data_IF_137806149122
#
_entry.id   IF_137806149122
#
_cell.length_a   1.000
_cell.length_b   1.000
_cell.length_c   1.000
_cell.angle_alpha   90.00
_cell.angle_beta   90.00
_cell.angle_gamma   90.00
#
_symmetry.space_group_name_H-M   'P 1'
#
loop_
_entity.id
_entity.type
_entity.pdbx_description
1 polymer ?
#
# COMPACT_ATOMS: atom_id res chain seq x y z
N UNK A 1 -14.84 15.65 -7.37
CA UNK A 1 -15.07 14.17 -7.98
C UNK A 1 -14.51 13.41 -7.91
N UNK A 2 -15.26 12.35 -7.46
CA UNK A 2 -14.86 10.71 -7.11
C UNK A 2 -14.23 10.65 -8.48
N UNK A 3 -13.68 10.19 -8.77
CA UNK A 3 -13.29 9.49 -10.35
C UNK A 3 -13.32 7.88 -9.71
N UNK A 4 -12.67 6.88 -8.80
CA UNK A 4 -12.47 5.77 -8.71
C UNK A 4 -12.27 5.94 -7.26
N UNK A 5 -12.69 4.44 -6.78
CA UNK A 5 -12.25 4.09 -5.46
C UNK A 5 -11.90 2.77 -4.64
N UNK A 6 -10.67 2.49 -4.22
CA UNK A 6 -9.91 1.49 -4.39
C UNK A 6 -9.93 0.92 -2.48
N UNK A 7 -10.87 -0.26 -2.50
CA UNK A 7 -11.07 -0.75 -1.32
C UNK A 7 -10.26 -1.63 -0.76
N UNK A 8 -9.79 -1.89 0.55
CA UNK A 8 -9.05 -3.16 0.86
C UNK A 8 -10.54 -3.93 1.54
N UNK A 9 -10.48 -4.88 0.79
CA UNK A 9 -11.08 -5.81 1.13
C UNK A 9 -10.90 -6.68 2.44
N UNK A 10 -12.00 -6.65 3.07
CA UNK A 10 -11.76 -7.18 4.50
C UNK A 10 -11.27 -8.99 4.36
N UNK A 11 -11.62 -9.55 3.78
CA UNK A 11 -11.08 -10.92 3.84
C UNK A 11 -9.82 -11.22 3.77
N UNK A 12 -9.34 -10.56 2.97
CA UNK A 12 -7.31 -10.24 2.35
C UNK A 12 -6.69 -9.75 3.89
N UNK A 13 -7.41 -8.55 4.65
CA UNK A 13 -7.12 -7.96 5.55
C UNK A 13 -6.88 -8.59 6.87
N UNK A 14 -8.00 -9.38 6.93
CA UNK A 14 -7.99 -10.39 8.07
C UNK A 14 -6.80 -11.58 7.82
N UNK A 15 -7.18 -12.41 6.57
CA UNK A 15 -5.82 -13.72 6.72
C UNK A 15 -4.58 -12.93 7.02
N UNK A 16 -4.44 -11.24 6.37
CA UNK A 16 -3.08 -10.69 6.70
C UNK A 16 -2.64 -10.75 8.41
N UNK A 17 -3.41 -9.88 8.71
CA UNK A 17 -3.22 -9.71 9.86
C UNK A 17 -3.08 -11.02 11.28
N UNK A 18 -4.27 -11.80 11.07
CA UNK A 18 -3.99 -13.09 11.66
C UNK A 18 -2.75 -14.20 11.24
N UNK A 19 -2.65 -13.84 10.12
CA UNK A 19 -1.01 -14.98 9.44
C UNK A 19 0.29 -14.26 10.66
N UNK A 20 0.02 -12.83 10.14
CA UNK A 20 1.33 -12.07 10.76
C UNK A 20 0.99 -12.37 12.64
N UNK A 21 -0.21 -12.13 12.80
CA UNK A 21 -0.11 -12.23 14.48
C UNK A 21 0.08 -13.40 14.85
N UNK A 22 -0.41 -14.91 14.38
CA UNK A 22 0.14 -15.97 14.88
C UNK A 22 2.00 -16.03 14.90
N UNK A 23 2.40 -15.69 13.61
CA UNK A 23 3.67 -15.33 13.94
C UNK A 23 4.56 -15.44 14.63
N UNK A 24 4.02 -14.23 14.86
CA UNK A 24 4.65 -13.08 16.21
C UNK A 24 3.97 -13.70 17.79
N UNK A 25 2.82 -14.65 17.85
CA UNK A 25 2.22 -15.46 18.95
C UNK A 25 3.57 -16.69 19.08
N UNK A 26 3.75 -17.43 17.74
CA UNK A 26 4.38 -18.53 17.84
C UNK A 26 5.96 -18.33 18.53
N UNK A 27 6.76 -16.97 17.71
CA UNK A 27 8.09 -16.48 17.98
C UNK A 27 7.76 -16.05 19.92
N UNK A 28 7.26 -15.98 20.39
CA UNK A 28 6.78 -15.63 21.79
C UNK A 28 6.66 -16.82 22.22
N UNK A 29 5.85 -17.68 22.02
CA UNK A 29 5.35 -19.18 22.61
C UNK A 29 6.33 -19.81 22.53
N UNK A 30 7.68 -19.79 21.51
CA UNK A 30 8.84 -20.85 21.43
C UNK A 30 9.65 -20.22 22.67
N UNK A 31 9.85 -19.03 22.24
CA UNK A 31 10.89 -18.12 23.45
C UNK A 31 10.40 -18.00 24.97
N UNK A 32 9.21 -18.78 25.41
CA UNK A 32 9.22 -19.16 26.90
C UNK A 32 9.56 -20.67 27.26
N UNK A 33 9.70 -21.56 25.80
CA UNK A 33 9.82 -22.96 26.28
C UNK A 33 10.92 -23.33 26.86
N UNK A 34 11.06 -23.65 28.19
CA UNK A 34 12.17 -24.78 28.92
C UNK A 34 13.16 -25.13 28.19
N UNK A 35 14.23 -24.72 28.45
CA UNK A 35 15.37 -25.27 28.11
C UNK A 35 16.26 -24.22 26.71
N UNK A 36 15.26 -23.26 26.51
CA UNK A 36 16.01 -22.16 25.38
C UNK A 36 17.21 -21.61 26.25
N UNK A 37 18.18 -21.44 24.74
CA UNK A 37 19.24 -20.36 25.39
C UNK A 37 18.65 -19.22 25.50
N UNK A 38 19.36 -18.25 26.36
CA UNK A 38 19.15 -17.04 26.27
C UNK A 38 19.16 -15.84 25.06
N UNK A 39 20.64 -15.80 24.47
CA UNK A 39 20.34 -15.74 23.28
C UNK A 39 19.39 -15.96 22.51
N UNK A 40 18.63 -16.90 21.75
CA UNK A 40 17.76 -17.14 21.16
C UNK A 40 16.15 -16.85 21.73
N UNK A 41 15.86 -16.80 23.13
CA UNK A 41 14.80 -16.19 24.16
C UNK A 41 14.58 -14.93 23.18
N UNK A 42 15.51 -13.71 24.13
CA UNK A 42 15.71 -12.39 23.22
C UNK A 42 15.96 -12.57 22.00
N UNK A 43 16.29 -13.03 21.23
CA UNK A 43 15.62 -13.07 19.95
C UNK A 43 14.39 -13.20 19.94
N UNK A 44 14.09 -14.25 19.83
CA UNK A 44 12.48 -14.63 19.71
C UNK A 44 11.69 -13.44 20.34
N UNK A 45 12.14 -12.86 21.41
CA UNK A 45 11.01 -12.39 22.16
C UNK A 45 10.84 -10.63 21.12
N UNK A 46 11.96 -10.43 20.49
CA UNK A 46 12.48 -8.88 19.63
C UNK A 46 11.98 -9.48 18.26
N UNK A 47 11.68 -10.43 17.59
CA UNK A 47 11.54 -10.91 16.29
C UNK A 47 9.97 -10.89 16.64
N UNK A 48 9.24 -11.44 17.95
CA UNK A 48 7.57 -11.22 18.12
C UNK A 48 7.09 -10.14 18.20
N UNK A 49 8.14 -9.30 18.59
CA UNK A 49 7.62 -8.01 19.41
C UNK A 49 7.69 -7.11 17.90
N UNK A 50 8.49 -6.77 16.98
CA UNK A 50 8.25 -6.40 15.63
C UNK A 50 7.64 -6.94 14.75
N UNK A 51 6.95 -8.37 14.60
CA UNK A 51 6.20 -9.05 14.07
C UNK A 51 5.16 -8.42 14.51
N UNK A 52 4.62 -8.33 15.67
CA UNK A 52 3.56 -8.55 15.91
C UNK A 52 3.05 -6.48 16.02
N UNK A 53 4.16 -5.90 16.26
CA UNK A 53 4.26 -3.93 15.88
C UNK A 53 3.81 -4.11 14.15
N UNK A 54 4.26 -4.89 13.45
CA UNK A 54 4.12 -4.55 11.81
C UNK A 54 2.45 -5.22 11.72
N UNK A 55 1.85 -6.19 12.24
CA UNK A 55 1.04 -6.97 12.37
C UNK A 55 -0.18 -5.57 12.65
N UNK A 56 -0.44 -5.15 13.97
CA UNK A 56 -0.82 -4.01 14.27
C UNK A 56 -0.78 -2.82 13.34
N UNK A 57 0.27 -2.33 12.77
CA UNK A 57 0.59 -0.89 11.37
C UNK A 57 0.03 -1.56 10.26
N UNK A 58 -0.38 -2.79 9.80
CA UNK A 58 -1.40 -3.59 8.93
C UNK A 58 -2.71 -3.16 9.27
N UNK A 59 -3.19 -3.85 10.72
CA UNK A 59 -4.58 -3.47 10.82
C UNK A 59 -4.68 -1.95 10.94
N UNK A 60 -3.91 -1.39 11.31
CA UNK A 60 -4.41 0.50 11.16
C UNK A 60 -4.23 1.37 9.98
N UNK A 61 -3.40 0.85 9.29
CA UNK A 61 -3.35 1.55 7.68
C UNK A 61 -4.13 1.02 6.78
N UNK A 62 -4.91 -0.59 6.90
CA UNK A 62 -5.75 -0.99 5.98
C UNK A 62 -7.31 -0.75 6.01
N UNK A 63 -7.36 0.62 7.08
CA UNK A 63 -8.66 1.00 7.30
C UNK A 63 -9.10 2.22 6.11
N UNK A 64 -7.63 2.64 5.72
CA UNK A 64 -7.93 3.56 4.61
C UNK A 64 -8.16 3.80 3.03
N UNK A 65 -9.43 3.98 2.63
CA UNK A 65 -9.45 3.77 1.60
C UNK A 65 -8.13 4.85 0.33
N UNK A 66 -8.43 4.29 -0.38
CA UNK A 66 -7.81 5.33 -1.78
C UNK A 66 -8.99 5.95 -2.78
N UNK A 67 -9.10 7.08 -2.46
CA UNK A 67 -9.50 7.74 -3.81
C UNK A 67 -9.04 8.36 -4.66
N UNK A 68 -9.77 7.96 -5.74
CA UNK A 68 -9.03 8.77 -7.11
C UNK A 68 -9.70 10.30 -7.37
N UNK A 69 -9.91 11.49 -7.22
CA UNK A 69 -10.07 12.73 -7.42
C UNK A 69 -10.08 12.87 -8.57
N UNK A 70 -10.47 14.08 -9.48
CA UNK A 70 -9.68 14.99 -10.41
C UNK A 70 -8.67 15.73 -9.74
N UNK A 71 -8.43 16.13 -8.31
CA UNK A 71 -7.45 16.92 -7.87
C UNK A 71 -6.65 15.99 -6.96
N UNK A 72 -6.38 14.91 -7.40
CA UNK A 72 -5.46 13.85 -7.28
C UNK A 72 -5.80 12.24 -6.55
N UNK A 73 -4.76 11.50 -6.22
CA UNK A 73 -4.70 10.80 -5.26
C UNK A 73 -5.22 10.92 -3.57
N UNK A 74 -6.10 10.69 -2.73
CA UNK A 74 -6.48 11.11 -1.84
C UNK A 74 -6.76 9.99 -0.72
N UNK A 75 -6.58 10.32 0.62
CA UNK A 75 -6.65 8.87 1.64
C UNK A 75 -8.38 9.19 1.80
N UNK A 76 -8.76 8.14 2.45
CA UNK A 76 -10.17 8.44 3.43
C UNK A 76 -10.33 9.57 4.49
N UNK A 77 -8.73 10.09 5.05
CA UNK A 77 -9.02 11.00 5.63
C UNK A 77 -8.65 12.17 5.24
N UNK A 78 -8.66 12.55 3.81
CA UNK A 78 -9.00 13.84 2.94
C UNK A 78 -7.14 13.80 2.41
N UNK A 79 -5.89 13.11 3.34
CA UNK A 79 -4.80 13.62 2.87
C UNK A 79 -4.78 13.30 1.89
N UNK A 80 -3.89 14.48 0.98
CA UNK A 80 -3.09 14.16 -0.23
C UNK A 80 -2.02 13.53 -0.79
N UNK A 81 -2.29 12.54 -1.21
CA UNK A 81 -0.73 11.70 -1.44
C UNK A 81 -0.32 11.82 -2.71
N UNK A 82 -1.04 12.42 -4.31
CA UNK A 82 -0.70 13.16 -4.84
C UNK A 82 -1.56 14.03 -5.71
N UNK A 83 -1.06 15.02 -5.89
CA UNK A 83 -1.98 16.16 -6.78
C UNK A 83 -2.08 15.18 -8.11
N UNK A 84 -2.68 15.41 -9.03
CA UNK A 84 -3.10 15.08 -10.54
C UNK A 84 -1.84 15.47 -11.15
N UNK A 85 -1.47 16.89 -10.91
CA UNK A 85 -0.13 17.52 -11.61
C UNK A 85 1.17 16.75 -11.35
N UNK A 86 0.78 16.15 -10.11
CA UNK A 86 2.66 15.21 -9.95
C UNK A 86 2.50 13.73 -10.22
N UNK A 87 1.32 13.44 -11.03
CA UNK A 87 1.35 12.37 -11.43
C UNK A 87 1.83 11.95 -13.30
N UNK A 88 3.18 11.85 -13.76
CA UNK A 88 3.94 11.96 -14.78
C UNK A 88 3.21 10.80 -15.81
N UNK A 89 3.05 9.51 -15.19
CA UNK A 89 2.59 8.29 -16.05
C UNK A 89 2.37 7.34 -14.50
N UNK A 90 1.46 6.20 -15.21
CA UNK A 90 1.57 4.98 -14.22
C UNK A 90 2.83 3.65 -14.89
N UNK A 91 3.18 3.26 -14.55
CA UNK A 91 4.31 2.40 -14.94
C UNK A 91 3.73 1.16 -14.44
N UNK A 92 3.77 -0.06 -15.23
CA UNK A 92 3.02 -1.24 -15.20
C UNK A 92 4.01 -2.07 -16.01
N UNK A 93 5.57 -1.30 -16.00
CA UNK A 93 6.36 -2.71 -16.29
C UNK A 93 6.78 -3.59 -15.86
N UNK A 94 7.22 -4.46 -16.28
CA UNK A 94 7.74 -5.63 -15.71
C UNK A 94 8.61 -5.59 -14.35
N UNK A 95 10.04 -4.37 -14.91
CA UNK A 95 11.02 -3.89 -14.02
C UNK A 95 10.50 -3.07 -12.99
N UNK A 96 9.03 -2.20 -13.13
CA UNK A 96 8.79 -1.64 -11.96
C UNK A 96 8.51 -2.40 -10.52
N UNK A 97 9.40 -2.07 -9.51
CA UNK A 97 9.14 -2.76 -8.42
C UNK A 97 8.14 -2.14 -7.81
N UNK A 98 6.96 -3.03 -8.08
CA UNK A 98 5.50 -2.58 -7.87
C UNK A 98 5.34 -3.50 -7.04
N UNK A 99 4.23 -3.05 -5.65
CA UNK A 99 3.47 -3.90 -4.75
C UNK A 99 2.64 -4.72 -5.20
N UNK A 100 2.68 -6.39 -4.76
CA UNK A 100 2.14 -7.50 -4.90
C UNK A 100 0.21 -6.67 -5.45
N UNK A 101 -0.17 -6.89 -6.56
CA UNK A 101 -1.47 -6.59 -6.75
C UNK A 101 -2.20 -5.32 -7.11
N UNK A 102 -0.53 -4.53 -7.24
CA UNK A 102 -0.75 -3.14 -7.53
C UNK A 102 0.03 -2.43 -8.89
N UNK A 103 0.36 -0.87 -8.59
CA UNK A 103 0.73 -0.02 -9.68
C UNK A 103 1.84 1.29 -9.28
N UNK A 104 2.39 1.09 -10.02
CA UNK A 104 3.43 2.61 -9.35
C UNK A 104 3.21 3.62 -10.17
N UNK A 105 3.00 4.84 -9.96
CA UNK A 105 3.25 6.05 -10.53
C UNK A 105 4.38 6.80 -10.82
N UNK A 106 4.50 7.02 -11.65
CA UNK A 106 6.04 7.74 -11.34
C UNK A 106 5.69 9.56 -11.44
N UNK A 107 6.55 10.03 -10.41
CA UNK A 107 6.41 11.53 -10.44
C UNK A 107 7.95 12.35 -10.98
N UNK A 108 7.52 13.78 -11.50
CA UNK A 108 8.29 14.91 -12.41
C UNK A 108 9.38 15.29 -11.37
N UNK A 109 8.79 15.51 -10.22
CA UNK A 109 9.68 15.97 -8.72
C UNK A 109 9.90 14.47 -7.84
N UNK A 110 10.89 14.83 -7.14
CA UNK A 110 10.80 14.26 -6.21
C UNK A 110 9.82 14.79 -5.11
N UNK A 111 8.99 13.34 -3.87
CA UNK A 111 7.90 14.69 -3.30
C UNK A 111 8.68 13.76 -1.73
N UNK A 112 8.18 14.50 -0.32
CA UNK A 112 8.49 13.55 0.60
C UNK A 112 8.05 12.52 0.85
N UNK A 113 9.13 11.37 1.17
CA UNK A 113 8.71 9.91 2.18
C UNK A 113 7.13 9.96 2.99
N UNK A 114 6.31 8.96 2.55
CA UNK A 114 5.39 8.24 2.79
C UNK A 114 4.52 6.99 2.88
N UNK A 115 3.90 6.67 3.06
CA UNK A 115 3.67 5.15 3.51
C UNK A 115 2.42 4.90 4.29
N UNK A 116 1.48 4.10 3.58
CA UNK A 116 0.40 3.31 4.50
C UNK A 116 0.39 2.26 4.35
N UNK A 117 1.10 1.48 5.44
CA UNK A 117 1.60 0.16 5.42
C UNK A 117 0.14 -1.30 4.83
N UNK A 118 1.04 -1.93 3.98
CA UNK A 118 -0.29 -2.69 2.55
C UNK A 118 -0.86 -1.95 1.54
N UNK A 119 -1.40 -0.77 1.35
CA UNK A 119 -1.80 0.06 0.79
C UNK A 119 -1.25 0.36 -0.09
N UNK A 120 -0.08 1.60 0.47
CA UNK A 120 0.67 2.90 -0.34
C UNK A 120 1.81 2.94 -0.24
N UNK A 121 3.21 3.23 -0.89
CA UNK A 121 4.03 3.97 -0.57
C UNK A 121 4.84 4.94 -1.35
N UNK A 122 5.39 6.07 -0.73
CA UNK A 122 5.98 7.37 -1.92
C UNK A 122 7.26 7.46 -1.17
N UNK A 123 8.49 7.06 -1.87
CA UNK A 123 9.65 7.35 -2.19
C UNK A 123 10.56 7.81 -3.51
N UNK A 124 11.05 9.03 -3.00
CA UNK A 124 11.61 10.10 -4.08
C UNK A 124 10.31 10.42 -5.25
N UNK A 125 10.83 9.79 -6.33
CA UNK A 125 9.82 9.89 -7.60
C UNK A 125 8.98 8.73 -7.72
N UNK A 126 8.73 7.65 -7.08
CA UNK A 126 7.62 7.04 -6.88
C UNK A 126 6.70 7.28 -6.35
N UNK A 127 5.69 6.38 -6.42
CA UNK A 127 4.43 5.80 -5.65
C UNK A 127 4.63 5.00 -5.79
N UNK A 128 4.22 3.67 -5.25
CA UNK A 128 3.37 2.18 -5.48
C UNK A 128 2.29 2.27 -4.62
N UNK A 129 1.52 1.60 -5.03
CA UNK A 129 -0.30 1.65 -5.24
C UNK A 129 -0.23 0.17 -4.96
N UNK A 130 -0.62 -0.68 -3.76
CA UNK A 130 -0.78 -2.31 -3.93
C UNK A 130 -0.59 -2.97 -2.27
N UNK A 131 -0.43 -4.24 -2.24
CA UNK A 131 -0.78 -4.81 -1.42
C UNK A 131 -1.58 -5.63 -0.59
N UNK A 132 -2.84 -4.85 0.39
CA UNK A 132 -3.77 -5.76 0.77
C UNK A 132 -4.89 -5.38 0.02
N UNK A 133 -4.47 -4.53 -1.18
CA UNK A 133 -5.67 -4.07 -1.96
C UNK A 133 -6.32 -5.05 -2.93
N UNK A 134 -6.93 -5.39 -3.42
CA UNK A 134 -7.78 -6.38 -4.92
C UNK A 134 -7.13 -5.77 -6.01
N UNK A 135 -6.16 -6.99 -6.96
CA UNK A 135 -5.62 -6.49 -8.12
C UNK A 135 -6.54 -6.22 -9.20
N UNK A 136 -7.40 -6.79 -9.33
CA UNK A 136 -9.19 -5.87 -10.35
C UNK A 136 -9.33 -4.48 -9.94
N UNK A 137 -9.26 -4.11 -8.63
CA UNK A 137 -9.51 -2.75 -8.34
C UNK A 137 -8.26 -1.88 -8.69
N UNK A 138 -7.13 -2.19 -8.21
CA UNK A 138 -5.68 -1.73 -8.34
C UNK A 138 -5.92 -1.26 -10.08
N UNK A 139 -6.10 -2.19 -10.48
CA UNK A 139 -6.31 -2.63 -12.51
C UNK A 139 -6.88 -1.36 -12.95
N UNK A 140 -8.19 -1.42 -12.57
CA UNK A 140 -9.90 -0.12 -12.96
C UNK A 140 -9.28 1.06 -12.44
N UNK A 141 -8.45 1.24 -11.77
CA UNK A 141 -8.34 2.64 -10.90
C UNK A 141 -6.51 3.27 -11.89
N UNK A 142 -5.79 2.35 -11.90
CA UNK A 142 -4.75 2.43 -12.59
C UNK A 142 -4.98 2.89 -14.32
N UNK A 143 -6.42 2.19 -14.72
CA UNK A 143 -6.91 2.77 -15.89
C UNK A 143 -7.59 3.91 -16.48
N UNK A 144 -8.38 4.12 -14.92
CA UNK A 144 -9.33 5.23 -15.19
C UNK A 144 -8.16 6.72 -14.78
N UNK A 145 -7.19 6.30 -13.65
CA UNK A 145 -5.86 7.21 -13.86
C UNK A 145 -5.06 7.73 -15.17
N UNK A 146 -4.63 6.64 -15.96
CA UNK A 146 -3.90 6.92 -16.94
C UNK A 146 -5.20 7.98 -18.13
N UNK A 147 -6.69 7.41 -18.46
CA UNK A 147 -7.64 7.77 -19.39
C UNK A 147 -7.65 9.83 -18.77
N UNK A 148 -7.43 9.70 -17.46
CA UNK A 148 -7.62 11.15 -17.03
C UNK A 148 -6.50 12.01 -17.07
N UNK A 149 -4.99 11.28 -17.22
CA UNK A 149 -4.10 11.79 -17.48
C UNK A 149 -3.97 12.08 -18.85
N UNK A 150 -4.26 11.29 -19.76
CA UNK A 150 -4.53 11.28 -21.23
C UNK A 150 -5.55 12.52 -21.78
N UNK A 151 -7.20 12.58 -21.07
CA UNK A 151 -7.84 13.62 -20.88
C UNK A 151 -7.05 15.17 -20.69
N UNK A 152 -6.27 15.04 -19.77
CA UNK A 152 -5.49 16.35 -19.41
C UNK A 152 -4.63 16.76 -20.71
N UNK A 153 -3.83 16.24 -21.11
CA UNK A 153 -3.03 15.98 -21.78
C UNK A 153 -3.43 16.52 -23.41
N UNK A 154 -5.10 16.32 -23.45
CA UNK A 154 -5.55 16.30 -24.66
C UNK A 154 -5.43 15.54 -26.15
N UNK A 155 -5.25 14.54 -25.27
CA UNK A 155 -4.87 13.07 -26.31
C UNK A 155 -6.15 12.36 -26.78
N UNK A 156 -7.26 12.75 -26.13
CA UNK A 156 -8.35 12.23 -26.25
C UNK A 156 -9.68 13.23 -27.03
N UNK A 157 -9.64 12.85 -28.30
CA UNK A 157 -10.55 13.35 -28.96
C UNK A 157 -11.72 13.68 -28.40
N UNK A 158 -12.71 14.84 -28.54
CA UNK A 158 -13.82 14.80 -27.86
C UNK A 158 -14.46 15.14 -29.05
N UNK A 159 -15.48 13.91 -29.34
CA UNK A 159 -16.08 13.94 -30.59
C UNK A 159 -17.45 14.78 -30.14
#
# INVERSE_FOLDING_TARGET
MLLAQLRVKGPRRVGAIVSVGLLAAAAIYLAVTPGMPAGARVFLIALGGVVGWGAWGIAKSTEVDLLLTREGLVDANGQMIAPMDYIERVDRGVFAVKPPSGYVNKLPTKMPAGWAQGVWWRIGRRIGIGGAVSGPDAKAMAEILELALADRAGLLKRD
#
